data_IF_222021725479
#
_entry.id   IF_222021725479
#
_cell.length_a   1.000
_cell.length_b   1.000
_cell.length_c   1.000
_cell.angle_alpha   90.00
_cell.angle_beta   90.00
_cell.angle_gamma   90.00
#
_symmetry.space_group_name_H-M   'P 1'
#
loop_
_entity.id
_entity.type
_entity.pdbx_description
1 polymer ?
#
# COMPACT_ATOMS: atom_id res chain seq x y z
N UNK A 1 20.73 17.01 -3.40
CA UNK A 1 21.10 16.29 -3.56
C UNK A 1 20.10 15.64 -3.10
N UNK A 2 19.78 15.37 -2.56
CA UNK A 2 19.30 13.95 -1.74
C UNK A 2 18.33 14.69 -2.46
N UNK A 3 17.54 15.74 -2.73
CA UNK A 3 16.27 16.28 -2.87
C UNK A 3 16.27 15.52 -4.42
N UNK A 4 17.45 15.35 -5.19
CA UNK A 4 17.16 14.69 -6.42
C UNK A 4 16.78 13.84 -6.24
N UNK A 5 17.44 13.06 -5.32
CA UNK A 5 17.44 11.46 -5.62
C UNK A 5 16.03 11.53 -4.92
N UNK A 6 15.22 12.31 -4.07
CA UNK A 6 13.81 11.66 -3.99
C UNK A 6 13.92 12.03 -5.04
N UNK A 7 13.86 13.19 -5.68
CA UNK A 7 12.48 13.53 -6.49
C UNK A 7 12.86 11.88 -7.60
N UNK A 8 13.80 11.49 -7.74
CA UNK A 8 13.82 10.54 -8.84
C UNK A 8 12.79 9.48 -8.29
N UNK A 9 13.08 9.06 -7.27
CA UNK A 9 12.72 8.09 -6.12
C UNK A 9 10.69 8.38 -6.84
N UNK A 10 10.93 9.72 -6.42
CA UNK A 10 9.20 10.00 -6.26
C UNK A 10 8.80 10.04 -7.82
N UNK A 11 9.70 9.99 -8.99
CA UNK A 11 9.15 10.00 -9.90
C UNK A 11 9.05 8.69 -10.16
N UNK A 12 10.01 8.04 -10.36
CA UNK A 12 9.71 6.20 -10.61
C UNK A 12 8.67 6.05 -9.52
N UNK A 13 8.33 6.45 -8.04
CA UNK A 13 6.81 6.08 -7.68
C UNK A 13 5.87 7.05 -8.53
N UNK A 14 6.35 7.93 -8.31
CA UNK A 14 5.04 8.05 -9.15
C UNK A 14 4.59 7.94 -10.21
N UNK A 15 5.82 7.57 -11.04
CA UNK A 15 5.42 6.94 -12.11
C UNK A 15 4.92 5.49 -11.86
N UNK A 16 5.31 5.46 -11.37
CA UNK A 16 4.66 3.65 -10.50
C UNK A 16 3.31 4.44 -10.76
N UNK A 17 3.07 5.16 -9.90
CA UNK A 17 2.06 5.34 -9.68
C UNK A 17 1.49 5.46 -10.51
N UNK A 18 1.72 6.20 -11.04
CA UNK A 18 1.21 6.85 -12.30
C UNK A 18 0.88 5.58 -12.72
N UNK A 19 1.32 4.98 -13.21
CA UNK A 19 0.68 4.03 -14.08
C UNK A 19 0.01 3.36 -13.80
N UNK A 20 0.04 2.80 -12.53
CA UNK A 20 -1.22 2.32 -12.11
C UNK A 20 -1.54 2.79 -12.14
N UNK A 21 -1.79 4.37 -11.82
CA UNK A 21 -2.68 5.22 -11.56
C UNK A 21 -2.91 5.11 -12.98
N UNK A 22 -1.84 5.92 -13.64
CA UNK A 22 -2.73 5.92 -14.53
C UNK A 22 -3.54 5.22 -14.94
N UNK A 23 -3.22 4.41 -14.80
CA UNK A 23 -4.36 3.13 -15.26
C UNK A 23 -5.31 4.30 -14.50
N UNK A 24 -5.79 4.17 -13.42
CA UNK A 24 -7.16 4.60 -13.41
C UNK A 24 -6.96 5.60 -12.37
N UNK A 25 -5.94 5.76 -12.52
CA UNK A 25 -6.14 6.41 -11.37
C UNK A 25 -6.48 7.17 -11.11
N UNK A 26 -6.32 8.11 -11.87
CA UNK A 26 -6.96 9.80 -11.70
C UNK A 26 -8.34 8.93 -11.53
N UNK A 27 -8.94 8.04 -12.57
CA UNK A 27 -10.35 8.45 -11.81
C UNK A 27 -10.51 7.11 -10.58
N UNK A 28 -9.65 6.69 -10.61
CA UNK A 28 -9.78 6.28 -9.47
C UNK A 28 -9.81 6.75 -8.38
N UNK A 29 -9.34 7.70 -8.12
CA UNK A 29 -9.05 8.76 -7.39
C UNK A 29 -10.85 8.92 -7.02
N UNK A 30 -10.92 9.12 -7.71
CA UNK A 30 -12.60 9.46 -7.65
C UNK A 30 -13.22 8.61 -7.40
N UNK A 31 -13.49 7.56 -7.76
CA UNK A 31 -14.17 6.29 -7.32
C UNK A 31 -13.80 6.71 -6.11
N UNK A 32 -12.58 6.14 -5.47
CA UNK A 32 -12.75 6.12 -4.60
C UNK A 32 -13.41 6.57 -3.27
N UNK A 33 -13.76 7.90 -4.06
CA UNK A 33 -14.39 8.83 -3.09
C UNK A 33 -15.83 8.12 -3.14
N UNK A 34 -16.09 7.36 -3.55
CA UNK A 34 -16.88 7.22 -3.39
C UNK A 34 -17.67 6.14 -2.37
N UNK A 35 -17.23 6.59 -1.73
CA UNK A 35 -17.99 5.92 -0.28
C UNK A 35 -17.17 4.90 -0.16
N UNK A 36 -16.19 4.56 0.32
CA UNK A 36 -16.13 3.55 1.16
C UNK A 36 -16.51 1.92 0.20
N UNK A 37 -17.41 2.47 -0.83
CA UNK A 37 -17.63 1.77 -1.68
C UNK A 37 -16.54 0.00 -2.08
N UNK A 38 -15.43 0.61 -1.76
CA UNK A 38 -14.69 -0.45 -1.73
C UNK A 38 -13.76 -0.12 -3.84
N UNK A 39 -12.73 -0.83 -4.12
CA UNK A 39 -12.51 -0.73 -5.33
C UNK A 39 -13.03 -1.28 -6.29
N UNK A 40 -12.19 -1.22 -7.51
CA UNK A 40 -13.52 -2.03 -8.77
C UNK A 40 -12.19 -3.06 -8.77
N UNK A 41 -10.83 -3.65 -8.33
CA UNK A 41 -10.11 -4.43 -8.56
C UNK A 41 -9.35 -4.90 -6.76
N UNK A 42 -8.88 -6.00 -7.07
CA UNK A 42 -8.30 -6.38 -5.76
C UNK A 42 -7.18 -5.94 -5.51
N UNK A 43 -6.07 -5.47 -6.75
CA UNK A 43 -5.33 -5.27 -6.85
C UNK A 43 -5.31 -3.30 -6.70
N UNK A 44 -6.22 -2.63 -7.09
CA UNK A 44 -6.21 -1.06 -6.61
C UNK A 44 -6.54 -1.29 -4.95
N UNK A 45 -7.18 -2.00 -4.76
CA UNK A 45 -7.30 -2.31 -2.91
C UNK A 45 -6.09 -2.26 -2.28
N UNK A 46 -5.18 -3.41 -2.88
CA UNK A 46 -3.98 -3.39 -2.33
C UNK A 46 -2.76 -1.88 -2.55
N UNK A 47 -3.06 -1.19 -3.46
CA UNK A 47 -2.17 -0.41 -3.57
C UNK A 47 -2.74 0.72 -3.09
N UNK A 48 -3.98 0.74 -2.59
CA UNK A 48 -4.60 2.40 -2.09
C UNK A 48 -4.43 2.18 -0.51
N UNK A 49 -4.30 0.72 0.14
CA UNK A 49 -4.02 0.46 1.73
C UNK A 49 -2.33 0.30 1.92
N UNK A 50 -1.37 0.25 1.16
CA UNK A 50 -0.05 0.24 1.13
C UNK A 50 0.26 1.30 1.02
N UNK A 51 -0.35 2.35 -0.20
CA UNK A 51 -0.33 4.13 0.15
C UNK A 51 -0.29 4.54 1.29
N UNK A 52 -1.40 4.01 1.64
CA UNK A 52 -2.20 4.98 2.90
C UNK A 52 -1.12 4.49 4.41
N UNK A 53 -0.34 3.93 4.25
CA UNK A 53 0.30 2.93 5.36
C UNK A 53 1.77 3.54 5.01
N UNK A 54 2.14 3.54 3.89
CA UNK A 54 3.73 3.84 3.62
C UNK A 54 3.83 4.67 3.32
N UNK A 55 3.50 5.41 2.27
CA UNK A 55 3.68 6.62 1.84
C UNK A 55 2.76 8.05 2.48
N UNK A 56 1.44 7.57 2.85
CA UNK A 56 0.64 8.90 3.53
C UNK A 56 0.70 8.63 4.77
N UNK A 57 0.74 7.55 5.65
CA UNK A 57 0.85 7.23 6.96
C UNK A 57 -0.94 7.43 7.34
N UNK A 58 -1.59 7.54 7.28
CA UNK A 58 -2.81 7.81 7.74
C UNK A 58 -4.16 7.06 7.73
N UNK A 59 -4.43 6.74 9.33
CA UNK A 59 -4.62 5.31 9.24
C UNK A 59 -6.36 6.24 8.61
N UNK A 60 -6.99 7.33 8.44
CA UNK A 60 -8.26 7.18 7.67
C UNK A 60 -8.14 6.56 6.26
N UNK A 61 -6.98 7.09 5.81
CA UNK A 61 -6.47 6.91 4.16
C UNK A 61 -6.51 5.03 4.00
N UNK A 62 -5.66 4.30 4.66
CA UNK A 62 -5.39 3.41 4.65
C UNK A 62 -6.42 2.33 4.92
N UNK A 63 -7.67 3.27 6.02
CA UNK A 63 -8.55 2.34 6.35
C UNK A 63 -9.93 2.32 5.40
N UNK A 64 -10.01 3.38 4.12
CA UNK A 64 -10.87 3.37 3.27
C UNK A 64 -10.79 1.86 2.24
N UNK A 65 -9.37 1.34 2.52
CA UNK A 65 -9.21 -0.35 1.90
C UNK A 65 -9.30 -0.92 2.29
N UNK A 66 -9.66 -0.96 3.95
CA UNK A 66 -9.81 -2.36 4.31
C UNK A 66 -11.37 -2.64 4.86
N UNK A 67 -11.45 -4.23 5.22
CA UNK A 67 -12.45 -4.89 5.91
C UNK A 67 -12.85 -4.15 6.72
N UNK A 68 -14.23 -3.89 7.18
CA UNK A 68 -14.25 -3.59 8.34
C UNK A 68 -14.32 -4.39 10.01
N UNK A 69 -13.89 -5.94 9.57
CA UNK A 69 -13.37 -7.03 10.92
C UNK A 69 -11.93 -6.81 11.14
N UNK A 70 -11.04 -5.66 10.16
CA UNK A 70 -9.81 -5.49 10.53
C UNK A 70 -9.61 -4.96 11.75
N UNK A 71 -9.18 -4.87 12.86
CA UNK A 71 -8.61 -4.26 13.95
C UNK A 71 -7.95 -2.89 13.48
N UNK A 72 -8.68 -2.01 13.93
CA UNK A 72 -7.83 -0.35 13.75
C UNK A 72 -6.50 -0.58 14.63
N UNK A 73 -6.62 -0.86 15.70
CA UNK A 73 -5.28 -0.69 16.28
C UNK A 73 -3.84 -1.73 16.21
N UNK A 74 -4.34 -2.61 14.90
CA UNK A 74 -2.74 -3.31 14.51
C UNK A 74 -2.81 -1.88 13.66
N UNK A 75 -3.73 -1.14 12.33
CA UNK A 75 -3.31 -0.61 11.66
C UNK A 75 -2.57 0.79 12.17
N UNK A 76 -3.13 1.12 13.22
CA UNK A 76 -2.27 1.89 13.81
C UNK A 76 -1.10 2.02 14.33
N UNK A 77 -0.56 0.44 14.99
CA UNK A 77 0.43 0.09 15.17
C UNK A 77 1.48 -0.03 14.10
N UNK A 78 1.06 -0.50 13.01
CA UNK A 78 1.43 -0.48 12.02
C UNK A 78 2.26 1.04 11.23
N UNK A 79 1.13 1.85 11.62
CA UNK A 79 1.89 2.93 10.82
C UNK A 79 2.57 3.70 11.60
N UNK A 80 2.66 3.38 12.57
CA UNK A 80 3.53 3.83 13.67
C UNK A 80 4.37 3.66 13.44
N UNK A 81 5.22 1.98 13.41
CA UNK A 81 6.05 1.90 12.94
C UNK A 81 6.61 2.25 11.81
N UNK A 82 6.08 2.49 10.70
CA UNK A 82 6.30 3.68 9.55
C UNK A 82 6.86 4.93 9.91
N UNK A 83 6.00 5.09 10.91
CA UNK A 83 6.61 7.05 10.89
C UNK A 83 7.88 6.73 11.63
N UNK A 84 8.08 5.92 12.40
CA UNK A 84 9.56 5.70 13.27
C UNK A 84 10.62 5.28 12.24
N UNK A 85 10.20 4.88 11.33
CA UNK A 85 11.53 4.14 10.14
C UNK A 85 11.81 5.41 9.59
N UNK A 86 10.38 6.46 8.89
CA UNK A 86 10.70 7.67 8.56
C UNK A 86 11.31 8.70 9.70
N UNK A 87 11.22 8.77 10.31
CA UNK A 87 12.36 9.47 11.49
C UNK A 87 13.79 9.39 11.88
N UNK A 88 13.82 7.94 11.63
CA UNK A 88 15.29 7.57 11.84
C UNK A 88 15.38 8.05 10.45
N UNK A 89 14.93 7.63 9.65
CA UNK A 89 15.77 7.82 7.48
C UNK A 89 15.10 8.68 7.38
N UNK A 90 14.82 10.24 7.34
CA UNK A 90 14.16 11.03 6.55
C UNK A 90 13.75 11.04 4.75
N UNK A 91 15.12 10.32 3.96
CA UNK A 91 14.99 10.29 3.02
C UNK A 91 14.47 8.79 2.91
N UNK A 92 13.77 8.01 3.30
CA UNK A 92 13.57 6.84 3.25
C UNK A 92 11.95 6.95 2.54
N UNK A 93 11.96 5.83 1.08
CA UNK A 93 11.05 5.47 0.52
C UNK A 93 10.57 4.31 0.30
N UNK A 94 9.24 3.94 0.25
CA UNK A 94 9.19 2.60 0.04
C UNK A 94 8.54 1.87 -0.84
N UNK A 95 8.58 0.98 -1.75
CA UNK A 95 8.62 0.87 -3.05
C UNK A 95 7.48 -0.70 -2.66
N UNK A 96 6.93 -1.39 -3.12
CA UNK A 96 6.33 -2.68 -3.00
C UNK A 96 6.56 -3.27 -4.65
N UNK A 97 6.06 -4.52 -4.95
CA UNK A 97 6.11 -5.24 -5.78
C UNK A 97 4.72 -6.54 -4.98
N UNK A 98 3.67 -7.00 -5.84
CA UNK A 98 2.64 -7.49 -5.52
C UNK A 98 2.64 -8.79 -6.27
N UNK A 99 2.42 -9.86 -6.42
CA UNK A 99 2.35 -11.16 -6.80
C UNK A 99 1.16 -11.77 -6.94
N UNK A 100 -0.31 -12.27 -7.75
CA UNK A 100 -1.01 -13.22 -7.09
C UNK A 100 -0.49 -14.25 -6.75
N UNK A 101 -0.63 -14.68 -5.51
CA UNK A 101 -0.88 -16.10 -5.08
C UNK A 101 -1.87 -16.99 -5.01
N UNK A 102 -3.02 -16.22 -5.15
CA UNK A 102 -4.40 -17.55 -5.43
C UNK A 102 -4.95 -16.76 -5.80
N UNK A 103 -6.42 -17.09 -6.02
CA UNK A 103 -7.60 -16.15 -6.89
C UNK A 103 -8.59 -17.39 -6.71
N UNK A 104 -9.71 -16.87 -6.24
CA UNK A 104 -10.92 -17.33 -6.21
C UNK A 104 -12.03 -16.43 -6.31
N UNK A 105 -13.06 -16.78 -6.41
CA UNK A 105 -14.03 -15.96 -7.00
C UNK A 105 -14.23 -14.39 -6.30
N UNK A 106 -14.24 -14.42 -5.47
CA UNK A 106 -14.55 -12.99 -4.35
C UNK A 106 -13.42 -12.86 -3.53
N UNK A 107 -12.21 -13.80 -3.66
CA UNK A 107 -11.00 -13.83 -2.90
C UNK A 107 -10.02 -13.58 -3.70
N UNK A 108 -8.72 -12.34 -3.52
CA UNK A 108 -7.52 -13.04 -4.54
C UNK A 108 -6.40 -12.44 -3.01
N UNK A 109 -5.46 -13.43 -3.06
CA UNK A 109 -4.34 -13.46 -2.32
C UNK A 109 -3.21 -12.78 -2.91
N UNK A 110 -2.51 -11.69 -2.38
CA UNK A 110 -1.58 -11.50 -3.21
C UNK A 110 -0.07 -11.59 -1.88
N UNK A 111 0.98 -12.16 -2.53
CA UNK A 111 2.40 -11.84 -2.15
C UNK A 111 2.94 -10.75 -2.03
N UNK A 112 3.11 -9.96 -0.99
CA UNK A 112 3.51 -8.26 -1.37
C UNK A 112 4.85 -8.18 -1.07
N UNK A 113 5.74 -7.50 -1.40
CA UNK A 113 7.21 -7.31 -0.78
C UNK A 113 7.04 -6.09 -0.69
N UNK A 114 7.61 -5.57 0.56
CA UNK A 114 8.31 -3.97 0.92
C UNK A 114 9.24 -3.91 0.80
N UNK A 115 9.97 -2.45 0.00
CA UNK A 115 11.32 -2.23 0.24
C UNK A 115 11.51 -0.76 0.66
N UNK A 116 11.99 -0.64 2.01
CA UNK A 116 12.61 0.40 2.33
C UNK A 116 13.99 1.18 2.11
N UNK A 117 14.26 2.09 1.24
CA UNK A 117 15.15 2.26 0.91
C UNK A 117 15.55 3.69 0.96
N UNK A 118 16.82 4.36 1.22
CA UNK A 118 16.90 5.60 1.39
C UNK A 118 18.20 5.74 0.09
N UNK A 119 18.63 7.19 0.04
CA UNK A 119 19.40 7.41 -1.48
C UNK A 119 20.35 6.78 -1.36
N UNK A 120 21.14 5.80 0.15
CA UNK A 120 22.28 4.79 -0.27
C UNK A 120 22.05 3.97 0.27
N UNK A 121 21.23 3.58 0.61
CA UNK A 121 20.89 1.45 1.09
C UNK A 121 19.75 1.58 1.66
N UNK A 122 19.98 0.19 1.66
CA UNK A 122 18.12 -0.44 1.62
C UNK A 122 18.17 -0.37 3.52
N UNK A 123 17.21 0.00 3.95
CA UNK A 123 17.15 -0.20 5.75
C UNK A 123 16.00 -1.14 5.80
N UNK A 124 15.20 -1.80 5.25
CA UNK A 124 14.43 -2.98 5.42
C UNK A 124 13.40 -3.67 3.95
N UNK A 125 13.14 -4.66 4.75
CA UNK A 125 12.39 -5.12 3.54
C UNK A 125 11.30 -6.09 4.23
N UNK A 126 10.10 -6.19 4.16
CA UNK A 126 9.39 -7.44 4.50
C UNK A 126 8.35 -7.38 3.45
N UNK A 127 8.15 -9.48 3.47
CA UNK A 127 6.75 -9.56 3.14
C UNK A 127 5.94 -9.82 4.11
N UNK A 128 4.24 -9.28 2.74
CA UNK A 128 3.40 -9.85 3.79
C UNK A 128 2.33 -10.76 2.61
N UNK A 129 1.14 -11.08 3.24
CA UNK A 129 0.53 -11.89 2.59
C UNK A 129 -0.77 -10.62 2.55
N UNK A 130 -1.43 -10.39 1.38
CA UNK A 130 -2.33 -9.30 1.51
C UNK A 130 -3.83 -10.26 1.58
N UNK A 131 -4.86 -10.51 1.62
CA UNK A 131 -6.05 -11.03 1.21
C UNK A 131 -6.74 -9.94 0.72
N UNK A 132 -7.41 -10.31 -0.40
CA UNK A 132 -8.43 -9.19 -0.55
C UNK A 132 -10.09 -9.60 -0.91
N UNK A 133 -11.19 -9.32 -0.67
CA UNK A 133 -12.08 -10.10 -1.10
C UNK A 133 -13.36 -8.77 -1.22
N UNK A 134 -13.65 -9.28 -2.36
CA UNK A 134 -14.89 -8.56 -3.22
C UNK A 134 -16.44 -8.75 -2.32
N UNK A 135 -16.98 -7.49 -2.05
CA UNK A 135 -18.43 -7.43 -0.69
C UNK A 135 -18.59 -5.80 -1.55
N UNK A 136 -19.57 -5.64 -2.77
CA UNK A 136 -19.56 -4.83 -3.20
C UNK A 136 -18.53 -3.92 -3.62
N UNK A 137 -17.27 -4.70 -3.39
CA UNK A 137 -15.91 -3.32 -3.93
C UNK A 137 -15.22 -4.63 -3.66
N UNK A 138 -13.82 -4.22 -3.72
CA UNK A 138 -12.81 -5.12 -3.58
C UNK A 138 -11.79 -4.55 -2.12
N UNK A 139 -11.39 -5.09 -0.76
CA UNK A 139 -11.03 -4.58 0.09
C UNK A 139 -9.92 -5.56 0.79
N UNK A 140 -9.10 -4.85 1.33
CA UNK A 140 -8.21 -5.73 2.23
C UNK A 140 -8.90 -6.23 3.00
N UNK A 141 -9.05 -7.39 3.26
CA UNK A 141 -9.39 -7.96 4.78
C UNK A 141 -8.43 -8.83 5.45
N UNK A 142 -7.47 -9.04 5.16
CA UNK A 142 -6.31 -9.77 5.92
C UNK A 142 -4.48 -9.20 5.21
N UNK A 143 -3.86 -8.68 6.03
CA UNK A 143 -2.49 -8.70 6.23
C UNK A 143 -1.48 -9.94 7.48
N UNK A 144 -1.04 -10.37 6.79
CA UNK A 144 0.12 -11.22 7.44
C UNK A 144 1.42 -11.02 6.98
N UNK A 145 2.00 -10.62 8.37
CA UNK A 145 3.55 -10.79 7.72
C UNK A 145 4.01 -12.15 7.58
N UNK A 146 4.86 -12.45 6.49
CA UNK A 146 5.74 -13.62 6.45
C UNK A 146 6.76 -13.11 6.44
N UNK A 147 7.31 -14.75 6.86
CA UNK A 147 8.70 -14.47 6.73
C UNK A 147 9.49 -14.76 6.07
N UNK A 148 10.62 -13.68 5.80
CA UNK A 148 11.54 -13.40 4.38
C UNK A 148 11.86 -14.48 3.64
#
# INVERSE_FOLDING_TARGET
MRARSGLITSLVFGVLLLLCVGGGTGAFVLVSSLEGAGTKTPTAAVDGFLTGVFTQRDEDKAGEFLCSDIDPSQLAQKISEVDALVRRYPDVSFTWTTEQKSKAKREVVYDVRVTARTSTETVGAQRLEVTTTSNGGWRVCGVKRVAA
#
